data_IF_852506465145
#
_entry.id   IF_852506465145
#
_cell.length_a   1.000
_cell.length_b   1.000
_cell.length_c   1.000
_cell.angle_alpha   90.00
_cell.angle_beta   90.00
_cell.angle_gamma   90.00
#
_symmetry.space_group_name_H-M   'P 1'
#
loop_
_entity.id
_entity.type
_entity.pdbx_description
1 polymer ?
#
# COMPACT_ATOMS: atom_id res chain seq x y z
N UNK A 1 -22.15 -16.06 19.41
CA UNK A 1 -21.05 -16.19 18.19
C UNK A 1 -21.97 -15.39 17.10
N UNK A 2 -21.72 -14.28 16.51
CA UNK A 2 -23.12 -13.55 15.37
C UNK A 2 -22.72 -14.26 13.87
N UNK A 3 -23.41 -13.89 13.49
CA UNK A 3 -23.33 -14.78 11.72
C UNK A 3 -22.28 -14.16 11.17
N UNK A 4 -21.61 -15.22 10.38
CA UNK A 4 -20.44 -15.20 9.55
C UNK A 4 -20.31 -14.27 9.02
N UNK A 5 -19.70 -13.19 8.78
CA UNK A 5 -19.52 -12.46 7.54
C UNK A 5 -19.32 -13.12 6.45
N UNK A 6 -19.93 -13.28 5.23
CA UNK A 6 -19.17 -13.38 4.16
C UNK A 6 -18.74 -12.40 3.25
N UNK A 7 -17.73 -12.93 2.48
CA UNK A 7 -16.73 -12.15 1.57
C UNK A 7 -17.55 -11.81 0.65
N UNK A 8 -17.39 -10.41 0.58
CA UNK A 8 -17.97 -9.41 -0.51
C UNK A 8 -16.88 -9.45 -1.73
N UNK A 9 -17.51 -9.12 -3.28
CA UNK A 9 -16.43 -8.56 -4.03
C UNK A 9 -15.04 -7.87 -3.86
N UNK A 10 -15.25 -7.23 -3.04
CA UNK A 10 -14.38 -5.52 -2.31
C UNK A 10 -13.03 -6.89 -1.54
N UNK A 11 -13.51 -7.80 -0.76
CA UNK A 11 -13.00 -9.04 -0.49
C UNK A 11 -11.95 -9.27 -1.37
N UNK A 12 -12.71 -10.12 -2.37
CA UNK A 12 -12.28 -10.57 -3.85
C UNK A 12 -11.02 -9.56 -4.24
N UNK A 13 -11.47 -8.57 -4.46
CA UNK A 13 -10.91 -7.69 -5.03
C UNK A 13 -9.56 -7.60 -3.98
N UNK A 14 -9.24 -7.17 -3.41
CA UNK A 14 -7.96 -7.16 -2.65
C UNK A 14 -6.96 -8.50 -2.67
N UNK A 15 -7.78 -9.94 -2.70
CA UNK A 15 -7.53 -11.35 -2.68
C UNK A 15 -6.73 -11.23 -4.11
N UNK A 16 -7.25 -10.64 -5.14
CA UNK A 16 -6.44 -10.62 -6.63
C UNK A 16 -5.13 -10.06 -6.53
N UNK A 17 -4.91 -9.43 -5.80
CA UNK A 17 -3.18 -8.92 -5.29
C UNK A 17 -2.11 -9.53 -4.74
N UNK A 18 -2.93 -11.09 -4.34
CA UNK A 18 -2.31 -12.24 -3.73
C UNK A 18 -1.46 -12.91 -4.62
N UNK A 19 -0.59 -13.19 -4.32
CA UNK A 19 1.15 -13.44 -4.49
C UNK A 19 2.48 -13.02 -4.20
N UNK A 20 3.97 -13.35 -4.91
CA UNK A 20 4.86 -12.81 -4.98
C UNK A 20 5.35 -11.81 -6.05
N UNK A 21 5.34 -10.45 -5.38
CA UNK A 21 6.23 -9.36 -6.29
C UNK A 21 7.81 -9.01 -5.86
N UNK A 22 8.21 -8.66 -6.95
CA UNK A 22 8.96 -7.39 -6.80
C UNK A 22 8.30 -5.90 -7.12
N UNK A 23 9.41 -5.35 -6.79
CA UNK A 23 8.90 -3.63 -6.45
C UNK A 23 10.61 -3.00 -6.68
N UNK A 24 9.91 -1.74 -7.68
CA UNK A 24 11.46 -0.36 -7.42
C UNK A 24 10.19 0.26 -7.03
N UNK A 25 11.09 1.23 -6.30
CA UNK A 25 10.35 2.49 -5.44
C UNK A 25 11.34 3.89 -6.06
N UNK A 26 10.76 5.13 -6.22
CA UNK A 26 11.05 6.44 -6.03
C UNK A 26 10.70 7.58 -5.97
N UNK A 27 11.68 8.31 -5.71
CA UNK A 27 10.75 10.01 -4.87
C UNK A 27 10.28 10.70 -6.16
N UNK A 28 9.06 11.68 -5.83
CA UNK A 28 8.86 12.83 -6.52
C UNK A 28 9.20 13.87 -6.30
N UNK A 29 9.82 15.17 -6.90
CA UNK A 29 10.37 14.61 -8.55
C UNK A 29 12.03 13.57 -7.73
N UNK A 30 12.98 13.35 -8.66
CA UNK A 30 13.47 11.90 -8.68
C UNK A 30 14.68 11.87 -8.71
N UNK A 31 14.76 11.71 -7.42
CA UNK A 31 16.08 11.57 -7.04
C UNK A 31 17.23 10.09 -7.35
N UNK A 32 17.78 9.85 -7.70
CA UNK A 32 18.27 9.05 -8.33
C UNK A 32 19.00 7.81 -6.18
N UNK A 33 19.34 8.80 -5.72
CA UNK A 33 19.49 8.21 -4.21
C UNK A 33 18.40 7.76 -3.29
N UNK A 34 17.14 7.97 -3.66
CA UNK A 34 16.12 8.14 -3.35
C UNK A 34 15.11 6.55 -4.27
N UNK A 35 16.17 5.98 -4.62
CA UNK A 35 15.68 5.24 -5.59
C UNK A 35 16.00 3.25 -4.52
N UNK A 36 14.97 2.57 -4.41
CA UNK A 36 14.67 1.72 -4.01
C UNK A 36 14.34 0.62 -4.03
N UNK A 37 14.45 -0.78 -4.32
CA UNK A 37 13.81 -1.84 -4.70
C UNK A 37 13.82 -2.88 -3.52
N UNK A 38 12.99 -4.21 -4.16
CA UNK A 38 12.74 -5.03 -2.68
C UNK A 38 11.93 -6.29 -3.77
N UNK A 39 11.05 -7.01 -2.54
CA UNK A 39 9.91 -7.98 -2.97
C UNK A 39 9.04 -7.95 -1.85
N UNK A 40 8.07 -8.29 -2.31
CA UNK A 40 6.68 -8.47 -1.45
C UNK A 40 5.64 -10.06 -1.58
N UNK A 41 5.56 -10.20 -0.30
CA UNK A 41 4.18 -11.11 -0.47
C UNK A 41 3.34 -11.18 0.24
N UNK A 42 2.06 -11.24 -1.12
CA UNK A 42 0.92 -11.00 -0.31
C UNK A 42 -0.34 -11.99 -0.42
N UNK A 43 -0.87 -12.15 0.73
CA UNK A 43 -1.13 -13.31 0.93
C UNK A 43 -2.39 -13.23 2.15
N UNK A 44 -3.66 -14.46 1.37
CA UNK A 44 -4.70 -13.79 2.73
C UNK A 44 -4.56 -14.44 4.05
N UNK A 45 -5.68 -13.77 4.64
CA UNK A 45 -5.25 -14.22 6.49
C UNK A 45 -7.13 -14.34 6.59
N UNK A 46 -7.55 -16.00 6.33
CA UNK A 46 -8.68 -16.16 6.04
C UNK A 46 -9.35 -15.72 4.57
N UNK A 47 -10.47 -15.53 4.66
CA UNK A 47 -11.72 -14.62 3.74
C UNK A 47 -12.01 -13.29 3.96
N UNK A 48 -11.28 -12.44 4.94
CA UNK A 48 -11.93 -11.22 4.96
C UNK A 48 -11.11 -10.41 4.59
N UNK A 49 -9.67 -10.89 5.18
CA UNK A 49 -8.43 -10.04 4.96
C UNK A 49 -7.28 -10.08 4.04
N UNK A 50 -6.06 -9.51 3.85
CA UNK A 50 -5.47 -9.87 2.68
C UNK A 50 -3.89 -8.97 3.78
N UNK A 51 -2.79 -9.42 3.78
CA UNK A 51 -2.11 -9.54 4.27
C UNK A 51 -0.66 -8.95 2.99
N UNK A 52 0.14 -7.95 3.11
CA UNK A 52 0.92 -7.71 2.21
C UNK A 52 2.49 -7.52 3.18
N UNK A 53 3.20 -8.47 2.99
CA UNK A 53 4.61 -8.36 3.96
C UNK A 53 5.55 -7.37 2.61
N UNK A 54 6.47 -6.84 3.15
CA UNK A 54 7.51 -5.92 1.95
C UNK A 54 8.68 -6.10 2.62
N UNK A 55 9.54 -6.32 1.50
CA UNK A 55 10.74 -6.16 2.16
C UNK A 55 11.92 -5.11 1.59
N UNK A 56 12.36 -4.07 1.63
CA UNK A 56 13.84 -3.43 0.76
C UNK A 56 14.46 -4.48 1.04
N UNK A 57 15.33 -3.94 -0.07
CA UNK A 57 16.67 -4.83 0.15
C UNK A 57 17.60 -3.56 -0.20
N UNK A 58 18.84 -3.59 0.80
CA UNK A 58 20.39 -2.99 0.07
C UNK A 58 20.85 -3.39 -1.14
N UNK A 59 21.28 -2.90 -1.65
CA UNK A 59 22.04 -3.30 -2.89
C UNK A 59 23.20 -4.48 -2.90
N UNK A 60 23.19 -4.71 -1.89
CA UNK A 60 24.18 -6.18 -1.21
C UNK A 60 23.11 -7.19 -1.01
N UNK A 61 21.73 -6.80 -1.34
CA UNK A 61 20.79 -7.93 -1.17
C UNK A 61 20.73 -8.59 0.23
N UNK A 62 20.52 -7.24 1.50
CA UNK A 62 20.36 -7.54 2.57
C UNK A 62 19.07 -7.57 2.63
N UNK A 63 18.32 -7.48 3.79
CA UNK A 63 16.69 -7.27 4.02
C UNK A 63 17.50 -5.52 4.83
N UNK A 64 17.21 -4.71 4.06
CA UNK A 64 17.54 -3.04 4.99
C UNK A 64 15.79 -3.02 5.66
N UNK A 65 14.98 -3.30 5.50
CA UNK A 65 13.37 -2.75 6.11
C UNK A 65 12.72 -3.55 6.12
N UNK A 66 11.38 -4.23 7.01
CA UNK A 66 10.60 -4.61 6.68
C UNK A 66 8.91 -3.92 6.69
N UNK A 67 8.11 -3.85 6.24
CA UNK A 67 6.83 -3.82 6.20
C UNK A 67 5.78 -4.42 6.04
N UNK A 68 4.80 -4.04 7.11
CA UNK A 68 3.51 -4.84 6.60
C UNK A 68 2.02 -4.02 6.05
N UNK A 69 1.53 -4.25 5.20
CA UNK A 69 -0.10 -3.96 5.19
C UNK A 69 -1.05 -4.44 5.37
N UNK A 70 -1.94 -4.65 6.09
CA UNK A 70 -3.11 -5.35 6.20
C UNK A 70 -4.54 -4.71 5.80
N UNK A 71 -4.67 -5.18 5.11
CA UNK A 71 -6.22 -4.93 4.37
C UNK A 71 -7.22 -5.48 4.14
N UNK A 72 -8.79 -4.93 4.84
CA UNK A 72 -9.82 -5.65 4.37
C UNK A 72 -11.35 -4.91 4.02
N UNK A 73 -12.45 -4.92 3.93
CA UNK A 73 -13.31 -4.51 3.58
C UNK A 73 -14.25 -4.48 4.91
N UNK A 74 -15.04 -3.44 5.05
CA UNK A 74 -16.28 -2.86 6.29
C UNK A 74 -17.99 -2.53 5.33
N UNK A 75 -18.03 -3.60 5.44
CA UNK A 75 -19.84 -3.50 4.75
C UNK A 75 -20.43 -2.65 5.37
N UNK A 76 -20.63 -2.38 6.77
CA UNK A 76 -21.27 -0.83 7.61
C UNK A 76 -20.06 0.08 7.26
N UNK A 77 -19.29 0.29 7.13
CA UNK A 77 -19.16 1.81 6.38
C UNK A 77 -18.78 1.83 4.97
N UNK A 78 -19.23 0.68 4.07
CA UNK A 78 -18.35 0.41 2.96
C UNK A 78 -17.28 0.99 2.34
N UNK A 79 -16.39 0.83 3.13
CA UNK A 79 -14.70 1.42 3.00
C UNK A 79 -14.25 -0.05 3.15
N UNK A 80 -12.91 -0.02 2.60
CA UNK A 80 -11.45 -0.46 2.65
C UNK A 80 -10.94 -0.24 4.16
N UNK A 81 -10.64 -0.98 4.88
CA UNK A 81 -9.82 -0.76 6.39
C UNK A 81 -8.50 -1.41 5.93
N UNK A 82 -7.72 -0.76 7.44
CA UNK A 82 -6.65 -1.64 7.45
C UNK A 82 -5.29 -0.79 8.23
N UNK A 83 -4.13 -1.05 7.90
CA UNK A 83 -3.08 -0.71 8.91
C UNK A 83 -1.83 -0.96 7.96
N UNK A 84 -1.05 0.04 8.04
CA UNK A 84 0.79 -0.12 8.06
C UNK A 84 1.27 0.00 8.82
N UNK A 85 2.67 -0.74 9.05
CA UNK A 85 3.83 -0.35 10.00
C UNK A 85 4.83 -1.17 9.08
N UNK A 86 5.86 -0.56 10.06
CA UNK A 86 7.37 -0.83 9.00
C UNK A 86 8.76 -0.68 10.13
N UNK A 87 9.51 -1.46 9.99
CA UNK A 87 10.51 -1.51 11.06
C UNK A 87 11.18 -0.46 11.58
N UNK A 88 10.95 0.80 10.33
CA UNK A 88 11.55 2.00 10.33
C UNK A 88 11.38 2.68 11.21
N UNK A 89 10.05 2.84 11.81
CA UNK A 89 9.48 3.76 12.34
C UNK A 89 8.29 3.37 13.47
N UNK A 90 7.75 3.88 14.66
CA UNK A 90 7.50 3.32 15.69
C UNK A 90 6.08 3.79 15.12
N UNK A 91 5.22 4.30 14.45
CA UNK A 91 4.10 5.23 13.73
C UNK A 91 3.36 3.61 13.79
N UNK A 92 1.98 3.82 13.62
CA UNK A 92 0.91 2.64 13.34
C UNK A 92 -0.01 3.83 12.32
N UNK A 93 -0.31 3.38 11.59
CA UNK A 93 -1.03 3.74 10.11
C UNK A 93 -2.38 3.43 10.03
N UNK A 94 -3.08 3.92 10.58
CA UNK A 94 -4.65 3.25 10.03
C UNK A 94 -5.46 3.74 8.49
N UNK A 95 -5.84 2.57 7.93
CA UNK A 95 -6.12 3.42 6.80
C UNK A 95 -8.15 3.20 6.78
N UNK A 96 -8.64 4.52 5.57
CA UNK A 96 -9.77 4.20 5.31
C UNK A 96 -9.89 4.04 3.75
N UNK A 97 -10.60 3.68 3.08
CA UNK A 97 -10.31 3.69 1.66
C UNK A 97 -11.56 3.17 0.71
N UNK A 98 -11.58 4.01 -0.47
CA UNK A 98 -12.66 3.32 -1.41
C UNK A 98 -11.62 3.46 -2.66
N UNK A 99 -12.31 2.19 -3.65
CA UNK A 99 -11.93 1.89 -4.70
C UNK A 99 -12.88 2.78 -5.59
N UNK A 100 -12.01 2.78 -6.66
CA UNK A 100 -12.87 3.88 -7.93
C UNK A 100 -14.03 3.19 -8.98
N UNK A 101 -15.03 3.99 -9.65
CA UNK A 101 -15.87 2.79 -10.12
C UNK A 101 -15.72 2.27 -11.46
N UNK A 102 -14.33 1.80 -11.81
CA UNK A 102 -13.87 1.05 -12.96
C UNK A 102 -13.16 0.12 -12.08
N UNK A 103 -12.74 0.11 -10.81
CA UNK A 103 -12.41 -1.24 -9.78
C UNK A 103 -10.49 -1.04 -10.06
N UNK A 104 -9.76 0.08 -10.56
CA UNK A 104 -8.80 0.10 -10.92
C UNK A 104 -7.91 0.69 -9.75
N UNK A 105 -7.96 1.73 -8.96
CA UNK A 105 -7.54 2.38 -7.87
C UNK A 105 -8.48 2.22 -6.62
N UNK A 106 -7.53 1.75 -5.99
CA UNK A 106 -8.03 1.55 -4.56
C UNK A 106 -7.33 3.02 -3.83
N UNK A 107 -7.87 3.93 -3.19
CA UNK A 107 -7.26 5.14 -2.77
C UNK A 107 -7.04 4.76 -1.09
N UNK A 108 -6.39 4.31 -0.72
CA UNK A 108 -6.08 4.58 1.34
C UNK A 108 -5.92 5.73 1.79
N UNK A 109 -6.57 6.66 3.16
CA UNK A 109 -6.09 7.26 3.51
C UNK A 109 -5.97 7.08 4.81
N UNK A 110 -4.61 8.05 5.33
CA UNK A 110 -4.27 7.81 6.32
C UNK A 110 -3.64 9.14 6.99
N UNK A 111 -3.63 9.23 8.79
CA UNK A 111 -3.05 9.91 8.94
C UNK A 111 -2.09 9.90 10.14
N UNK A 112 -0.56 10.82 10.01
CA UNK A 112 0.62 9.75 10.46
C UNK A 112 1.78 11.64 10.46
N UNK A 113 3.05 11.46 10.89
CA UNK A 113 3.94 12.25 11.26
C UNK A 113 4.29 12.71 9.97
N UNK A 114 4.60 14.14 9.66
CA UNK A 114 5.09 14.81 8.59
C UNK A 114 6.50 14.25 8.20
N UNK A 115 6.72 14.22 7.50
CA UNK A 115 7.94 13.57 6.74
C UNK A 115 8.98 15.37 6.01
N UNK A 116 7.99 16.26 5.93
CA UNK A 116 8.84 17.23 5.32
C UNK A 116 9.46 18.12 6.34
N UNK A 117 9.96 17.68 7.40
CA UNK A 117 10.93 18.23 8.48
C UNK A 117 9.84 18.95 9.60
N UNK A 118 8.88 19.55 8.94
CA UNK A 118 7.92 20.26 10.06
C UNK A 118 7.36 19.11 11.22
N UNK A 119 7.01 20.16 12.18
CA UNK A 119 6.43 19.38 13.77
C UNK A 119 4.94 19.07 13.14
N UNK A 120 4.66 17.74 13.92
CA UNK A 120 3.01 17.63 13.98
C UNK A 120 2.82 16.44 12.65
N UNK A 121 1.39 16.45 12.68
CA UNK A 121 0.97 14.95 11.38
C UNK A 121 0.38 15.64 10.17
N UNK A 122 -0.04 14.87 9.18
CA UNK A 122 -0.24 15.47 8.05
C UNK A 122 -1.29 14.18 7.74
N UNK A 123 -2.26 14.40 6.45
CA UNK A 123 -3.24 13.66 5.57
C UNK A 123 -2.43 12.92 5.00
N UNK A 124 -2.29 11.20 4.43
CA UNK A 124 -1.78 10.80 3.10
C UNK A 124 -2.69 10.26 2.66
N UNK A 125 -2.28 9.92 1.17
CA UNK A 125 -3.20 8.81 0.67
C UNK A 125 -2.33 7.89 -0.17
N UNK A 126 -2.11 6.12 -0.21
CA UNK A 126 -1.50 5.33 -0.51
C UNK A 126 -2.82 5.01 -2.18
N UNK A 127 -2.32 5.27 -2.90
CA UNK A 127 -3.08 4.80 -4.67
C UNK A 127 -2.59 3.68 -5.07
N UNK A 128 -3.29 2.40 -4.81
CA UNK A 128 -2.97 1.15 -5.18
C UNK A 128 -3.33 1.11 -6.73
N UNK A 129 -3.20 1.27 -7.54
CA UNK A 129 -3.25 1.33 -9.21
C UNK A 129 -2.93 -0.28 -9.43
N UNK A 130 -4.14 -0.91 -9.90
CA UNK A 130 -3.94 -2.34 -11.29
C UNK A 130 -3.48 -1.85 -12.39
N UNK A 131 -2.47 -2.33 -13.14
CA UNK A 131 -2.48 -2.14 -14.15
C UNK A 131 -3.28 -3.25 -14.87
N UNK A 132 -2.20 -4.49 -14.42
CA UNK A 132 -2.76 -5.66 -15.13
C UNK A 132 -2.64 -6.73 -14.01
N UNK A 133 -2.89 -8.10 -14.08
CA UNK A 133 -2.54 -9.15 -12.89
C UNK A 133 -1.58 -9.53 -12.44
N UNK A 134 -0.07 -9.05 -13.35
CA UNK A 134 1.20 -8.78 -12.86
C UNK A 134 2.19 -7.70 -13.04
N UNK A 135 1.16 -6.45 -12.65
CA UNK A 135 1.43 -4.95 -12.56
C UNK A 135 1.02 -4.05 -12.40
N UNK A 136 1.37 -3.90 -11.42
CA UNK A 136 0.41 -2.66 -10.40
C UNK A 136 1.36 -1.35 -10.03
N UNK A 137 1.24 -0.19 -9.30
CA UNK A 137 1.47 0.85 -9.01
C UNK A 137 1.07 1.26 -7.60
N UNK A 138 1.81 1.49 -6.72
CA UNK A 138 1.48 2.06 -5.47
C UNK A 138 1.75 3.61 -5.27
N UNK A 139 1.14 4.63 -5.39
CA UNK A 139 1.70 6.49 -5.42
C UNK A 139 1.27 7.04 -4.29
N UNK A 140 2.29 7.73 -3.53
CA UNK A 140 2.14 8.18 -1.96
C UNK A 140 2.10 9.62 -2.26
N UNK A 141 0.75 10.04 -1.76
CA UNK A 141 0.27 11.36 -1.97
C UNK A 141 0.68 12.29 -0.39
N UNK A 142 1.04 13.56 0.37
CA UNK A 142 0.97 14.02 1.17
C UNK A 142 -0.14 15.56 1.27
N UNK A 143 -0.87 15.23 1.73
CA UNK A 143 -1.66 17.05 1.70
C UNK A 143 -0.94 18.20 2.44
N UNK A 144 -0.39 19.13 1.49
CA UNK A 144 0.14 20.41 2.41
C UNK A 144 -0.61 21.44 2.62
N UNK A 145 -0.29 21.93 3.48
CA UNK A 145 -1.21 23.14 4.17
C UNK A 145 -1.72 23.73 3.79
N UNK A 146 -1.75 24.18 2.28
CA UNK A 146 -2.65 24.88 1.67
C UNK A 146 -3.79 23.96 1.08
N UNK A 147 -3.57 22.79 1.34
CA UNK A 147 -4.63 21.49 1.22
C UNK A 147 -4.38 20.86 -0.03
N UNK A 148 -3.55 21.17 -0.59
CA UNK A 148 -3.27 20.71 -2.20
C UNK A 148 -2.49 18.97 -1.64
N UNK A 149 -2.68 17.96 -2.77
CA UNK A 149 -2.20 16.92 -2.80
C UNK A 149 -0.85 17.13 -3.60
N UNK A 150 0.36 16.29 -3.11
CA UNK A 150 1.67 16.53 -3.43
C UNK A 150 2.10 15.00 -3.44
N UNK A 151 2.22 14.53 -4.64
CA UNK A 151 3.04 13.08 -4.72
C UNK A 151 4.37 13.20 -4.31
N UNK A 152 4.66 12.32 -3.48
CA UNK A 152 5.70 12.22 -3.08
C UNK A 152 6.87 10.87 -3.52
N UNK A 153 6.51 9.98 -3.69
CA UNK A 153 6.64 8.50 -4.20
C UNK A 153 6.05 7.69 -4.95
N UNK A 154 6.84 7.01 -6.10
CA UNK A 154 6.24 5.56 -6.86
C UNK A 154 6.65 4.59 -6.41
N UNK A 155 5.90 3.47 -6.41
CA UNK A 155 6.11 2.34 -6.29
C UNK A 155 5.59 1.41 -7.69
N UNK A 156 6.14 0.95 -8.15
CA UNK A 156 6.31 0.06 -9.51
C UNK A 156 6.08 -1.46 -8.83
N UNK A 157 5.31 -2.25 -8.81
CA UNK A 157 5.15 -4.26 -8.41
C UNK A 157 5.12 -4.71 -10.12
N UNK A 158 5.95 -5.72 -9.84
CA UNK A 158 5.84 -7.05 -10.78
C UNK A 158 5.58 -7.91 -10.45
N UNK A 159 4.54 -8.69 -11.02
CA UNK A 159 4.81 -10.57 -10.32
C UNK A 159 6.23 -11.11 -10.64
N UNK A 160 6.34 -12.50 -9.43
CA UNK A 160 7.59 -13.10 -10.12
C UNK A 160 7.40 -13.88 -10.74
N UNK A 161 7.91 -14.39 -11.74
CA UNK A 161 7.96 -15.13 -13.07
C UNK A 161 7.04 -14.88 -13.95
N UNK A 162 6.23 -13.65 -14.00
CA UNK A 162 5.71 -13.23 -15.14
C UNK A 162 6.36 -13.18 -16.58
N UNK A 163 6.26 -13.22 -17.27
CA UNK A 163 7.01 -13.17 -18.18
C UNK A 163 6.91 -11.42 -19.02
N UNK A 164 8.41 -10.92 -19.34
CA UNK A 164 7.90 -9.67 -19.87
C UNK A 164 7.91 -9.34 -21.26
#
# INVERSE_FOLDING_TARGET
MGEATEPTEQHRWLQALEGDWTWESWSIPEDPKCRWSGAETVSRYGDLWTVFEGKAQTPEGTDASSLRITLGYDPDKAKFVGSFISTMMASFWAYEGTLDPDGRILRLKARGPRFDGKPGEADYEDLIEVVSPDERYLRGTMQADDGTWTEFMVTRYRRKGAAG
#
